data_IF_625470705891
#
_entry.id   IF_625470705891
#
_cell.length_a   1.000
_cell.length_b   1.000
_cell.length_c   1.000
_cell.angle_alpha   90.00
_cell.angle_beta   90.00
_cell.angle_gamma   90.00
#
_symmetry.space_group_name_H-M   'P 1'
#
loop_
_entity.id
_entity.type
_entity.pdbx_description
1 polymer ?
#
# COMPACT_ATOMS: atom_id res chain seq x y z
N UNK A 1 40.72 22.11 2.15
CA UNK A 1 40.48 21.05 2.90
C UNK A 1 39.36 20.95 4.23
N UNK A 2 39.34 22.71 5.10
CA UNK A 2 38.61 22.67 5.79
C UNK A 2 36.72 22.89 5.16
N UNK A 3 36.51 23.33 4.04
CA UNK A 3 35.25 22.99 3.46
C UNK A 3 34.67 22.26 3.20
N UNK A 4 35.74 20.81 3.14
CA UNK A 4 35.48 19.44 2.55
C UNK A 4 34.89 18.88 3.66
N UNK A 5 35.54 19.06 4.98
CA UNK A 5 34.93 18.91 6.69
C UNK A 5 34.19 18.94 7.11
N UNK A 6 33.65 20.37 6.55
CA UNK A 6 32.33 20.93 7.13
C UNK A 6 30.94 20.67 6.14
N UNK A 7 31.20 20.08 4.96
CA UNK A 7 29.82 19.40 4.32
C UNK A 7 30.02 17.78 4.19
N UNK A 8 31.63 17.23 4.79
CA UNK A 8 31.37 15.66 5.23
C UNK A 8 30.28 15.97 6.72
N UNK A 9 30.47 16.58 7.51
CA UNK A 9 29.80 17.00 8.90
C UNK A 9 28.20 16.87 8.60
N UNK A 10 28.02 18.35 7.39
CA UNK A 10 26.45 18.61 7.52
C UNK A 10 26.21 17.07 6.58
N UNK A 11 26.79 16.16 6.32
CA UNK A 11 25.60 15.34 5.71
C UNK A 11 25.52 13.75 6.84
N UNK A 12 26.64 13.79 7.73
CA UNK A 12 26.33 13.05 8.96
C UNK A 12 25.39 13.35 9.56
N UNK A 13 24.86 14.80 9.88
CA UNK A 13 24.26 15.49 10.89
C UNK A 13 22.75 15.28 10.41
N UNK A 14 22.36 15.13 9.30
CA UNK A 14 21.45 14.84 8.04
C UNK A 14 20.78 13.38 8.67
N UNK A 15 21.96 12.30 8.52
CA UNK A 15 22.03 11.46 8.40
C UNK A 15 21.49 10.51 9.95
N UNK A 16 22.21 11.64 10.84
CA UNK A 16 21.74 11.61 12.15
C UNK A 16 20.18 12.07 12.56
N UNK A 17 20.05 12.90 12.29
CA UNK A 17 18.51 13.07 12.06
C UNK A 17 17.16 12.47 11.64
N UNK A 18 17.38 11.86 10.66
CA UNK A 18 17.18 10.29 9.88
C UNK A 18 16.71 9.03 10.95
N UNK A 19 18.23 9.01 11.63
CA UNK A 19 18.39 8.04 12.62
C UNK A 19 17.45 8.23 14.23
N UNK A 20 17.15 9.41 14.24
CA UNK A 20 16.61 9.99 15.66
C UNK A 20 15.16 9.69 15.00
N UNK A 21 14.77 10.25 14.15
CA UNK A 21 12.96 10.00 13.57
C UNK A 21 12.93 8.93 13.87
N UNK A 22 13.63 8.14 12.87
CA UNK A 22 13.23 6.44 12.89
C UNK A 22 13.11 6.09 14.47
N UNK A 23 14.23 6.14 15.50
CA UNK A 23 14.10 5.59 16.75
C UNK A 23 13.03 6.32 17.16
N UNK A 24 12.91 7.94 17.68
CA UNK A 24 11.84 8.42 18.42
C UNK A 24 10.28 7.29 17.69
N UNK A 25 10.41 7.55 16.61
CA UNK A 25 9.12 6.54 16.08
C UNK A 25 8.97 5.41 16.36
N UNK A 26 9.93 4.89 16.44
CA UNK A 26 10.11 3.33 16.95
C UNK A 26 9.82 3.27 18.48
N UNK A 27 10.11 4.20 19.18
CA UNK A 27 9.82 4.64 20.67
C UNK A 27 8.38 4.29 21.31
N UNK A 28 7.89 5.70 20.04
CA UNK A 28 6.17 6.14 21.01
C UNK A 28 5.42 5.61 19.97
N UNK A 29 5.76 4.58 19.07
CA UNK A 29 4.62 4.47 17.84
C UNK A 29 5.07 2.64 17.86
N UNK A 30 5.87 1.96 17.13
CA UNK A 30 6.03 0.85 17.09
C UNK A 30 5.84 -0.02 18.25
N UNK A 31 6.88 0.42 19.70
CA UNK A 31 6.61 -0.55 20.66
C UNK A 31 5.33 -0.37 21.23
N UNK A 32 3.98 -0.17 20.97
CA UNK A 32 2.89 -0.34 21.80
C UNK A 32 2.40 -0.98 20.67
N UNK A 33 2.88 -1.59 19.10
CA UNK A 33 1.84 -2.52 18.58
C UNK A 33 2.60 -3.31 17.91
N UNK A 34 4.03 -3.54 17.71
CA UNK A 34 4.81 -4.49 17.23
C UNK A 34 4.91 -5.87 18.39
N UNK A 35 5.27 -5.54 19.54
CA UNK A 35 4.92 -6.39 20.59
C UNK A 35 3.72 -7.79 20.86
N UNK A 36 2.41 -6.34 20.65
CA UNK A 36 1.21 -7.07 20.17
C UNK A 36 0.92 -8.13 18.98
N UNK A 37 1.87 -7.82 17.89
CA UNK A 37 1.62 -8.32 16.67
C UNK A 37 1.26 -9.95 16.62
N UNK A 38 2.10 -10.60 17.45
CA UNK A 38 1.91 -12.05 17.84
C UNK A 38 0.74 -12.32 17.74
N UNK A 39 -0.02 -11.80 19.23
CA UNK A 39 -1.37 -12.17 19.86
C UNK A 39 -2.33 -11.62 19.26
N UNK A 40 -2.28 -10.73 18.37
CA UNK A 40 -2.98 -9.65 17.84
C UNK A 40 -4.26 -9.21 19.16
N UNK A 41 -3.38 -8.77 20.11
CA UNK A 41 -3.93 -8.62 21.48
C UNK A 41 -4.79 -9.25 22.11
N UNK A 42 -5.36 -8.99 23.44
CA UNK A 42 -5.75 -10.10 24.89
C UNK A 42 -6.91 -9.40 25.39
N UNK A 43 -6.68 -8.25 25.31
CA UNK A 43 -7.71 -7.46 26.03
C UNK A 43 -9.35 -7.19 25.41
N UNK A 44 -10.18 -8.17 25.63
CA UNK A 44 -11.78 -8.14 25.08
C UNK A 44 -11.99 -6.40 25.43
N UNK A 45 -12.95 -5.48 24.89
CA UNK A 45 -13.75 -4.56 24.93
C UNK A 45 -14.81 -4.85 26.30
N UNK A 46 -14.83 -4.44 27.51
CA UNK A 46 -16.15 -4.60 28.44
C UNK A 46 -16.06 -3.71 29.03
N UNK A 47 -17.58 -3.09 29.52
CA UNK A 47 -17.74 -2.35 30.02
C UNK A 47 -17.29 -2.03 31.54
N UNK A 48 -17.01 -1.97 32.08
CA UNK A 48 -16.53 -1.29 33.74
C UNK A 48 -17.11 0.17 33.95
N UNK A 49 -17.45 -0.16 35.49
CA UNK A 49 -18.09 0.79 36.45
C UNK A 49 -17.12 1.59 36.46
N UNK A 50 -16.58 2.71 36.67
CA UNK A 50 -15.34 3.78 36.93
C UNK A 50 -16.06 4.46 38.27
N UNK A 51 -16.01 3.76 39.53
CA UNK A 51 -16.12 4.49 40.52
C UNK A 51 -15.86 6.06 40.72
N UNK A 52 -14.42 6.51 40.03
CA UNK A 52 -14.13 8.06 40.32
C UNK A 52 -15.18 9.08 39.42
N UNK A 53 -15.54 8.41 38.19
CA UNK A 53 -16.22 8.81 37.68
C UNK A 53 -17.99 8.80 37.40
N UNK A 54 -18.21 8.28 38.49
CA UNK A 54 -19.61 7.55 38.52
C UNK A 54 -20.38 7.06 36.92
N UNK A 55 -19.61 6.28 35.82
CA UNK A 55 -20.10 6.13 34.60
C UNK A 55 -19.28 5.36 34.56
N UNK A 56 -20.18 4.19 33.25
CA UNK A 56 -20.21 3.03 32.98
C UNK A 56 -18.85 3.25 31.81
N UNK A 57 -17.82 3.15 31.98
CA UNK A 57 -16.88 3.34 30.41
C UNK A 57 -16.49 2.08 29.88
N UNK A 58 -15.63 1.96 29.17
CA UNK A 58 -14.91 1.31 28.23
C UNK A 58 -13.49 0.71 29.03
N UNK A 59 -12.88 -0.82 29.10
CA UNK A 59 -11.89 -0.77 29.94
C UNK A 59 -10.95 -0.35 28.62
N UNK A 60 -9.52 -0.38 28.64
CA UNK A 60 -8.45 -0.45 27.92
C UNK A 60 -8.49 -1.39 27.05
N UNK A 61 -9.01 -1.40 26.21
CA UNK A 61 -9.30 -2.90 25.23
C UNK A 61 -8.15 -2.47 24.09
N UNK A 62 -7.98 -4.02 23.48
CA UNK A 62 -7.49 -3.86 22.20
C UNK A 62 -7.91 -4.24 21.05
N UNK A 63 -7.63 -3.90 19.65
CA UNK A 63 -7.91 -3.95 18.43
C UNK A 63 -7.79 -4.86 17.27
N UNK A 64 -7.36 -6.00 17.31
CA UNK A 64 -6.78 -7.07 16.78
C UNK A 64 -6.37 -6.36 15.05
N UNK A 65 -7.27 -5.27 14.65
CA UNK A 65 -7.31 -4.72 13.16
C UNK A 65 -6.29 -3.49 13.02
N UNK A 66 -6.30 -2.99 14.26
CA UNK A 66 -5.38 -1.67 14.52
C UNK A 66 -4.22 -2.45 14.98
N UNK A 67 -3.72 -3.35 15.78
CA UNK A 67 -2.69 -3.89 16.15
C UNK A 67 -2.18 -4.78 14.43
N UNK A 68 -3.02 -5.16 14.20
CA UNK A 68 -2.52 -5.85 12.42
C UNK A 68 -1.38 -4.56 12.03
N UNK A 69 -2.41 -3.59 11.79
CA UNK A 69 -2.27 -2.52 10.45
C UNK A 69 -0.94 -1.41 10.82
N UNK A 70 -1.07 -1.28 12.01
CA UNK A 70 0.05 0.03 12.34
C UNK A 70 1.48 -1.56 12.58
N UNK A 71 1.30 -2.22 12.92
CA UNK A 71 2.54 -3.06 13.00
C UNK A 71 2.90 -3.32 12.11
N UNK A 72 1.80 -3.46 10.59
CA UNK A 72 2.59 -3.84 9.25
C UNK A 72 2.99 -2.00 8.89
N UNK A 73 2.46 -1.10 9.35
CA UNK A 73 2.99 0.32 8.87
C UNK A 73 4.20 0.15 9.49
N UNK A 74 4.94 0.01 10.58
CA UNK A 74 5.90 0.13 11.10
C UNK A 74 7.31 -1.04 10.84
N UNK A 75 6.69 -2.62 10.42
CA UNK A 75 7.43 -3.20 9.68
C UNK A 75 7.98 -2.70 8.03
N UNK A 76 7.32 -1.44 7.23
CA UNK A 76 7.33 -1.31 6.19
C UNK A 76 8.06 0.53 6.49
N UNK A 77 7.94 0.69 7.46
CA UNK A 77 8.60 2.13 7.88
C UNK A 77 10.13 1.33 8.09
N UNK A 78 10.45 0.85 8.94
CA UNK A 78 11.96 -0.32 9.20
C UNK A 78 12.52 -0.97 8.00
N UNK A 79 12.04 -1.37 7.54
CA UNK A 79 12.42 -1.35 6.24
C UNK A 79 12.55 -0.72 4.77
N UNK A 80 11.85 0.17 5.25
CA UNK A 80 12.40 1.23 4.05
C UNK A 80 13.78 2.21 5.12
N UNK A 81 13.41 2.47 5.95
CA UNK A 81 14.58 2.76 7.04
C UNK A 81 15.95 1.69 6.97
N UNK A 82 16.29 0.90 7.04
CA UNK A 82 16.69 -0.08 6.52
C UNK A 82 17.25 -0.22 5.10
N UNK A 83 17.16 -0.18 4.12
CA UNK A 83 16.93 0.54 2.90
C UNK A 83 18.03 1.58 2.33
N UNK A 84 17.79 2.54 3.11
CA UNK A 84 18.20 3.91 3.76
C UNK A 84 19.49 3.95 4.00
N UNK A 85 19.79 3.20 5.02
CA UNK A 85 20.68 2.83 6.41
C UNK A 85 21.84 2.28 5.03
N UNK A 86 21.55 1.12 5.01
CA UNK A 86 22.60 0.23 3.68
C UNK A 86 23.21 1.14 2.39
N UNK A 87 21.66 1.87 1.88
CA UNK A 87 22.34 2.51 0.85
C UNK A 87 22.93 3.64 1.11
N UNK A 88 23.21 4.61 2.22
CA UNK A 88 24.12 5.31 2.91
C UNK A 88 25.67 5.11 3.20
N UNK A 89 25.30 3.44 3.54
CA UNK A 89 26.84 2.76 4.19
C UNK A 89 27.70 2.78 3.13
N UNK A 90 26.87 2.37 1.65
CA UNK A 90 27.50 1.90 0.19
C UNK A 90 28.03 3.55 -0.18
N UNK A 91 27.10 4.36 0.05
CA UNK A 91 27.78 5.74 -0.28
C UNK A 91 28.73 6.29 0.29
N UNK A 92 28.69 6.22 1.65
CA UNK A 92 29.98 6.54 2.68
C UNK A 92 31.65 5.94 2.01
N UNK A 93 30.99 4.52 1.77
CA UNK A 93 32.57 3.68 1.53
C UNK A 93 32.81 4.10 -0.14
N UNK A 94 32.05 4.59 -0.80
CA UNK A 94 32.06 5.20 -2.20
C UNK A 94 32.96 6.36 -1.96
N UNK A 95 32.52 7.77 -1.49
CA UNK A 95 33.08 8.58 -0.94
C UNK A 95 34.30 8.97 -0.56
N UNK A 96 34.54 7.62 0.71
CA UNK A 96 35.90 7.77 1.36
C UNK A 96 36.90 7.53 0.08
N UNK A 97 36.11 5.77 -1.10
CA UNK A 97 37.11 5.78 -2.27
C UNK A 97 37.61 6.73 -3.40
N UNK A 98 36.63 7.67 -3.21
CA UNK A 98 36.87 8.76 -4.19
C UNK A 98 37.61 9.70 -3.63
N UNK A 99 37.50 10.26 -2.19
CA UNK A 99 38.42 11.07 -1.26
C UNK A 99 40.21 10.78 -1.49
N UNK A 100 40.18 9.38 -0.74
CA UNK A 100 41.53 8.71 -1.76
C UNK A 100 41.71 8.63 -3.03
N UNK A 101 41.01 8.77 -4.06
CA UNK A 101 41.67 9.33 -5.21
C UNK A 101 41.86 10.46 -5.51
N UNK A 102 41.53 11.45 -5.02
CA UNK A 102 41.61 12.94 -5.23
C UNK A 102 40.56 13.39 -6.27
N UNK A 103 39.80 12.70 -6.48
CA UNK A 103 38.58 12.94 -7.19
C UNK A 103 37.54 14.01 -6.48
N UNK A 104 36.69 14.75 -7.02
CA UNK A 104 35.95 16.10 -5.99
C UNK A 104 34.43 15.13 -5.71
N UNK A 105 34.68 15.40 -4.69
CA UNK A 105 33.39 15.18 -3.73
C UNK A 105 32.33 16.00 -4.37
N UNK A 106 31.05 16.37 -4.18
CA UNK A 106 29.88 17.38 -4.36
C UNK A 106 29.68 17.95 -2.84
N UNK A 107 29.71 18.90 -2.68
CA UNK A 107 29.15 19.93 -1.78
C UNK A 107 27.42 19.46 -1.43
N UNK A 108 27.00 19.73 -0.23
CA UNK A 108 25.56 19.68 0.08
C UNK A 108 25.09 20.77 -0.67
N UNK A 109 25.05 21.76 -1.14
CA UNK A 109 24.77 22.70 -2.37
C UNK A 109 24.48 22.10 -3.64
N UNK A 110 25.78 21.39 -3.70
CA UNK A 110 25.46 20.83 -5.11
C UNK A 110 24.91 19.22 -5.18
N UNK A 111 24.56 18.93 -4.58
CA UNK A 111 23.85 17.48 -4.18
C UNK A 111 22.19 18.27 -4.13
N UNK A 112 21.58 18.91 -3.39
CA UNK A 112 20.32 19.62 -3.08
C UNK A 112 19.95 20.15 -5.04
N UNK A 113 21.49 20.38 -5.61
CA UNK A 113 20.86 21.17 -6.63
C UNK A 113 21.11 19.86 -7.93
N UNK A 114 21.40 18.69 -7.46
CA UNK A 114 21.27 17.67 -8.20
C UNK A 114 20.02 17.25 -8.08
N UNK A 115 19.46 17.23 -7.30
CA UNK A 115 18.20 16.49 -6.85
C UNK A 115 16.80 17.26 -7.82
N UNK A 116 17.39 18.31 -8.25
CA UNK A 116 16.39 19.59 -8.66
C UNK A 116 16.75 19.35 -10.28
N UNK A 117 18.04 18.69 -10.63
CA UNK A 117 18.35 19.06 -12.17
C UNK A 117 18.47 17.90 -12.92
N UNK A 118 19.73 16.69 -11.99
CA UNK A 118 19.95 15.74 -12.83
C UNK A 118 19.39 14.35 -12.43
N UNK A 119 18.78 14.24 -10.93
CA UNK A 119 17.99 13.73 -9.98
C UNK A 119 16.39 13.78 -9.93
N UNK A 120 16.41 14.96 -10.87
CA UNK A 120 14.87 15.01 -10.80
C UNK A 120 13.69 14.37 -10.70
N UNK A 121 14.09 13.10 -11.74
CA UNK A 121 13.10 12.06 -11.85
C UNK A 121 13.06 11.59 -10.63
N UNK A 122 14.08 11.26 -9.72
CA UNK A 122 14.00 10.68 -8.76
C UNK A 122 12.85 11.28 -7.22
N UNK A 123 12.89 13.10 -7.50
CA UNK A 123 12.56 13.57 -6.53
C UNK A 123 10.93 13.95 -6.89
N UNK A 124 10.84 13.89 -8.49
CA UNK A 124 9.13 13.61 -8.74
C UNK A 124 8.44 12.26 -8.63
N UNK A 125 9.03 11.35 -8.47
CA UNK A 125 8.82 9.98 -8.82
C UNK A 125 8.77 9.51 -7.32
N UNK A 126 9.49 9.90 -6.36
CA UNK A 126 9.05 10.20 -4.15
C UNK A 126 7.76 10.22 -3.92
N UNK A 127 7.17 11.25 -4.31
CA UNK A 127 5.39 11.48 -4.00
C UNK A 127 5.02 10.21 -4.35
N UNK A 128 4.22 10.23 -5.94
CA UNK A 128 3.75 9.01 -6.08
C UNK A 128 4.38 7.57 -5.82
N UNK A 129 5.25 7.20 -5.56
CA UNK A 129 5.59 6.41 -4.99
C UNK A 129 5.59 6.14 -3.53
N UNK A 130 5.66 6.90 -2.42
CA UNK A 130 5.01 6.87 -1.93
C UNK A 130 3.67 6.41 -1.21
N UNK A 131 2.91 7.35 -2.13
CA UNK A 131 1.33 6.95 -2.32
C UNK A 131 0.75 6.05 -2.73
N UNK A 132 1.92 5.06 -3.18
CA UNK A 132 1.55 3.75 -4.11
C UNK A 132 1.80 3.03 -2.79
N UNK A 133 2.82 2.80 -2.12
CA UNK A 133 3.36 2.52 -1.01
C UNK A 133 2.17 2.54 0.38
N UNK A 134 1.83 3.80 0.61
CA UNK A 134 1.20 4.12 1.55
C UNK A 134 -0.66 3.36 1.13
N UNK A 135 -1.14 3.71 0.10
CA UNK A 135 -2.57 3.62 -0.06
C UNK A 135 -3.03 2.22 -0.89
N UNK A 136 -1.51 1.84 -1.40
CA UNK A 136 -1.63 0.69 -2.25
C UNK A 136 -0.95 -0.86 -1.47
N UNK A 137 0.25 -0.75 -0.98
CA UNK A 137 1.07 -1.89 -0.77
C UNK A 137 0.14 -2.23 0.83
N UNK A 138 0.31 -1.06 1.96
CA UNK A 138 0.14 -1.45 2.72
C UNK A 138 -1.51 -2.06 3.48
N UNK A 139 -2.31 -1.77 2.58
CA UNK A 139 -3.57 -2.36 2.55
C UNK A 139 -3.59 -4.29 1.46
N UNK A 140 -2.92 -4.33 0.74
CA UNK A 140 -2.73 -5.30 0.07
C UNK A 140 -1.84 -6.45 1.30
N UNK A 141 -1.16 -5.71 1.74
CA UNK A 141 -0.47 -6.39 2.62
C UNK A 141 -1.78 -6.78 3.75
N UNK A 142 -2.24 -5.87 4.45
CA UNK A 142 -3.31 -5.68 5.49
C UNK A 142 -3.93 -7.29 4.97
N UNK A 143 -4.30 -7.67 3.68
CA UNK A 143 -5.50 -8.44 3.04
C UNK A 143 -4.84 -9.85 3.13
N UNK A 144 -3.21 -10.20 3.28
CA UNK A 144 -2.50 -10.83 2.71
C UNK A 144 -2.78 -11.21 4.03
N UNK A 145 -2.41 -10.90 5.24
CA UNK A 145 -2.09 -11.37 6.85
C UNK A 145 -3.26 -11.45 7.46
N UNK A 146 -4.69 -10.87 7.02
CA UNK A 146 -5.68 -11.36 6.98
C UNK A 146 -6.26 -12.45 6.94
N UNK A 147 -5.57 -13.21 5.89
CA UNK A 147 -6.54 -14.82 5.16
C UNK A 147 -5.42 -14.81 6.34
N UNK A 148 -4.26 -15.08 6.90
CA UNK A 148 -3.61 -16.49 7.93
C UNK A 148 -4.55 -16.24 9.65
N UNK A 149 -5.56 -15.36 9.53
CA UNK A 149 -6.26 -15.36 11.02
C UNK A 149 -7.58 -15.57 10.68
N UNK A 150 -8.14 -15.84 11.80
CA UNK A 150 -9.65 -16.35 12.06
C UNK A 150 -10.65 -15.07 12.00
N UNK A 151 -10.58 -14.20 11.15
CA UNK A 151 -11.46 -13.13 11.05
C UNK A 151 -12.60 -13.26 10.63
N UNK A 152 -13.66 -13.30 11.11
CA UNK A 152 -14.87 -13.44 10.65
C UNK A 152 -15.98 -12.49 11.32
N UNK A 153 -17.33 -13.11 11.42
CA UNK A 153 -18.16 -12.22 11.82
C UNK A 153 -18.62 -12.30 13.44
N UNK A 154 -18.01 -13.69 13.93
CA UNK A 154 -17.78 -13.68 15.31
C UNK A 154 -16.42 -13.02 15.98
N UNK A 155 -15.27 -12.78 15.05
CA UNK A 155 -14.45 -12.48 15.48
C UNK A 155 -13.87 -10.79 15.38
N UNK A 156 -14.86 -10.36 15.02
CA UNK A 156 -15.21 -8.45 14.46
C UNK A 156 -14.88 -7.55 15.78
N UNK A 157 -13.29 -7.45 15.40
CA UNK A 157 -13.01 -6.08 16.34
C UNK A 157 -13.79 -4.58 16.39
N UNK A 158 -14.45 -4.16 17.33
CA UNK A 158 -13.48 -4.06 18.73
C UNK A 158 -14.47 -5.07 19.86
N UNK A 159 -15.10 -5.47 19.31
CA UNK A 159 -15.97 -6.14 20.64
C UNK A 159 -15.42 -7.94 20.69
N UNK A 160 -14.76 -8.16 19.83
CA UNK A 160 -14.09 -9.60 19.81
C UNK A 160 -12.42 -9.85 19.32
N UNK A 161 -12.10 -10.28 19.74
CA UNK A 161 -10.69 -10.45 19.05
C UNK A 161 -10.29 -11.62 17.81
N UNK A 162 -9.65 -11.44 16.95
CA UNK A 162 -9.00 -12.33 16.09
C UNK A 162 -7.89 -12.75 16.41
N UNK A 163 -7.17 -14.11 16.02
CA UNK A 163 -6.30 -14.36 16.36
C UNK A 163 -5.14 -15.27 15.28
N UNK A 164 -4.41 -15.98 15.18
CA UNK A 164 -3.29 -15.80 13.81
C UNK A 164 -3.66 -17.89 13.94
N UNK A 165 -4.17 -17.70 12.79
CA UNK A 165 -4.54 -19.35 12.16
C UNK A 165 -3.80 -20.38 11.41
N UNK A 166 -2.75 -19.27 11.05
CA UNK A 166 -2.11 -19.56 10.04
C UNK A 166 -2.43 -20.10 8.58
N UNK A 167 -2.09 -21.48 8.06
CA UNK A 167 -2.48 -22.05 6.85
C UNK A 167 -4.07 -22.94 7.14
N UNK A 168 -4.44 -22.93 8.15
CA UNK A 168 -5.92 -23.42 8.65
C UNK A 168 -6.93 -23.11 7.02
N UNK A 169 -7.17 -21.74 7.16
CA UNK A 169 -8.08 -21.21 6.43
C UNK A 169 -7.82 -21.76 4.81
N UNK A 170 -6.71 -21.99 4.21
CA UNK A 170 -6.15 -22.49 2.79
C UNK A 170 -6.64 -24.12 2.76
N UNK A 171 -6.00 -24.94 4.47
CA UNK A 171 -6.37 -26.00 3.96
C UNK A 171 -7.63 -26.41 3.74
N UNK A 172 -8.81 -25.73 5.24
CA UNK A 172 -9.82 -26.07 4.76
C UNK A 172 -10.87 -25.52 3.78
N UNK A 173 -10.12 -24.84 2.87
CA UNK A 173 -10.43 -24.10 1.67
C UNK A 173 -10.20 -25.46 0.39
N UNK A 174 -8.91 -25.86 0.29
CA UNK A 174 -8.72 -26.70 -1.04
C UNK A 174 -8.19 -28.12 -0.21
N UNK A 175 -8.25 -28.52 1.24
CA UNK A 175 -8.49 -29.76 1.62
C UNK A 175 -9.70 -30.48 1.55
N UNK A 176 -9.03 -31.84 1.36
CA UNK A 176 -10.21 -32.79 1.12
C UNK A 176 -11.82 -32.85 1.38
N UNK A 177 -12.25 -31.50 1.84
CA UNK A 177 -14.00 -31.17 2.13
C UNK A 177 -13.77 -30.02 1.63
N UNK A 178 -12.72 -29.13 1.21
CA UNK A 178 -12.86 -27.81 0.93
C UNK A 178 -13.81 -27.83 -0.75
N UNK A 179 -12.96 -28.74 -1.75
CA UNK A 179 -13.46 -28.42 -3.38
C UNK A 179 -14.60 -29.03 -3.53
N UNK A 180 -15.24 -29.87 -2.55
CA UNK A 180 -16.27 -30.86 -2.43
C UNK A 180 -17.42 -30.35 -1.43
N UNK A 181 -16.98 -29.53 -0.89
CA UNK A 181 -17.71 -27.85 -0.12
C UNK A 181 -18.48 -27.70 -1.00
N UNK A 182 -19.84 -26.71 -0.87
CA UNK A 182 -20.45 -25.45 -1.50
C UNK A 182 -19.84 -24.66 -1.62
N UNK A 183 -19.06 -24.08 -0.51
CA UNK A 183 -18.25 -23.22 -0.50
C UNK A 183 -16.91 -23.08 -1.30
N UNK A 184 -16.04 -24.53 -0.96
CA UNK A 184 -14.67 -24.45 -2.02
C UNK A 184 -15.24 -24.47 -3.20
N UNK A 185 -16.05 -25.11 -4.11
CA UNK A 185 -16.60 -25.31 -5.01
C UNK A 185 -17.08 -23.80 -5.92
N UNK A 186 -17.90 -23.02 -5.07
CA UNK A 186 -18.30 -21.67 -5.83
C UNK A 186 -16.87 -20.73 -5.79
N UNK A 187 -15.62 -21.12 -4.51
CA UNK A 187 -14.60 -20.41 -4.38
C UNK A 187 -13.66 -20.31 -5.81
N UNK A 188 -13.40 -21.91 -5.81
CA UNK A 188 -12.99 -22.07 -7.40
C UNK A 188 -13.01 -21.32 -8.06
N UNK A 189 -14.50 -21.81 -8.71
CA UNK A 189 -15.50 -21.49 -9.61
C UNK A 189 -15.32 -19.76 -10.42
N UNK A 190 -15.47 -19.08 -8.90
CA UNK A 190 -15.25 -17.84 -9.07
C UNK A 190 -14.20 -17.31 -9.53
N UNK A 191 -12.96 -17.86 -8.68
CA UNK A 191 -11.95 -17.63 -8.85
C UNK A 191 -11.22 -17.99 -10.41
N UNK A 192 -11.52 -18.97 -10.77
CA UNK A 192 -11.25 -19.47 -12.35
C UNK A 192 -11.54 -18.22 -13.29
N UNK A 193 -13.39 -17.83 -13.02
CA UNK A 193 -13.97 -17.02 -13.82
C UNK A 193 -13.23 -15.32 -13.64
N UNK A 194 -12.64 -15.16 -12.59
CA UNK A 194 -12.10 -13.95 -11.76
C UNK A 194 -10.77 -13.38 -13.24
N UNK A 195 -10.02 -14.59 -12.89
CA UNK A 195 -8.60 -15.06 -14.00
C UNK A 195 -8.62 -14.85 -15.18
N UNK A 196 -10.51 -15.26 -15.87
CA UNK A 196 -10.50 -15.81 -17.23
C UNK A 196 -10.90 -14.14 -17.58
N UNK A 197 -11.48 -13.21 -16.39
CA UNK A 197 -12.06 -11.76 -16.69
C UNK A 197 -10.95 -10.91 -16.88
N UNK A 198 -10.17 -11.16 -15.91
CA UNK A 198 -8.82 -10.27 -15.83
C UNK A 198 -7.70 -10.61 -16.57
N UNK A 199 -7.48 -11.68 -17.37
CA UNK A 199 -6.55 -11.52 -18.88
C UNK A 199 -7.57 -10.93 -20.07
N UNK A 200 -8.95 -11.16 -20.32
CA UNK A 200 -9.18 -10.54 -21.17
C UNK A 200 -9.59 -9.37 -21.09
N UNK A 201 -9.81 -8.56 -19.97
CA UNK A 201 -10.00 -7.56 -20.07
C UNK A 201 -8.55 -6.69 -20.12
N UNK A 202 -7.48 -7.42 -19.64
CA UNK A 202 -6.25 -6.71 -19.59
C UNK A 202 -5.81 -6.39 -20.88
N UNK A 203 -5.88 -7.47 -21.57
CA UNK A 203 -5.07 -8.11 -23.22
C UNK A 203 -6.50 -6.94 -24.38
N UNK A 204 -7.52 -6.76 -24.23
CA UNK A 204 -8.51 -6.10 -24.53
C UNK A 204 -8.00 -4.44 -24.20
N UNK A 205 -8.27 -3.94 -23.40
CA UNK A 205 -8.15 -2.75 -23.49
C UNK A 205 -6.65 -2.59 -23.42
N UNK A 206 -5.51 -3.18 -23.80
CA UNK A 206 -4.44 -2.76 -23.71
C UNK A 206 -4.29 -2.65 -25.26
N UNK A 207 -4.44 -3.97 -26.19
CA UNK A 207 -4.41 -3.45 -27.34
C UNK A 207 -5.39 -2.57 -27.98
N UNK A 208 -6.75 -2.78 -27.56
CA UNK A 208 -7.54 -1.29 -27.80
C UNK A 208 -7.09 0.15 -27.61
N UNK A 209 -6.47 -0.05 -26.22
CA UNK A 209 -5.88 1.40 -26.32
C UNK A 209 -4.37 1.91 -27.60
N UNK A 210 -3.89 0.68 -28.02
CA UNK A 210 -2.62 1.13 -28.91
C UNK A 210 -3.55 1.25 -29.87
N UNK A 211 -4.06 0.59 -30.34
CA UNK A 211 -5.03 0.60 -31.88
C UNK A 211 -5.45 1.87 -31.80
N UNK A 212 -6.43 2.57 -30.67
CA UNK A 212 -7.18 3.71 -30.58
C UNK A 212 -6.31 4.89 -30.69
N UNK A 213 -5.03 4.92 -29.59
CA UNK A 213 -4.02 5.10 -29.80
C UNK A 213 -2.97 6.17 -31.06
N UNK A 214 -2.97 5.35 -31.69
CA UNK A 214 -2.40 5.12 -33.15
C UNK A 214 -4.12 5.31 -34.48
N UNK A 215 -4.90 5.20 -34.24
CA UNK A 215 -6.13 5.89 -35.09
C UNK A 215 -6.18 7.40 -34.69
N UNK A 216 -6.11 8.24 -33.21
CA UNK A 216 -6.00 9.09 -32.87
C UNK A 216 -5.02 9.96 -33.20
N UNK A 217 -3.34 9.18 -33.62
CA UNK A 217 -2.42 9.46 -33.82
C UNK A 217 -2.42 9.95 -35.36
N UNK A 218 -2.75 9.67 -36.25
CA UNK A 218 -3.14 9.52 -37.47
C UNK A 218 -3.64 10.61 -37.96
N UNK A 219 -2.64 10.99 -39.39
CA UNK A 219 -2.73 12.53 -40.00
C UNK A 219 -3.66 12.69 -40.94
N UNK A 220 -4.83 11.26 -41.27
CA UNK A 220 -6.07 10.97 -41.68
C UNK A 220 -6.89 11.05 -40.77
N UNK A 221 -7.14 11.38 -39.58
CA UNK A 221 -8.41 11.62 -38.84
C UNK A 221 -8.36 12.62 -38.13
N UNK A 222 -9.89 13.36 -38.79
CA UNK A 222 -10.34 14.17 -38.38
C UNK A 222 -11.04 14.90 -37.46
N UNK A 223 -10.96 16.12 -36.73
CA UNK A 223 -10.92 16.15 -35.17
C UNK A 223 -10.77 15.75 -34.29
N UNK A 224 -9.49 15.08 -34.59
CA UNK A 224 -7.74 14.76 -33.63
C UNK A 224 -8.35 14.82 -32.31
N UNK A 225 -8.25 16.43 -31.97
CA UNK A 225 -8.21 17.23 -30.82
C UNK A 225 -9.80 16.75 -29.88
N UNK A 226 -10.71 17.13 -30.83
CA UNK A 226 -12.01 16.48 -30.47
C UNK A 226 -12.14 15.27 -29.59
N UNK A 227 -11.88 14.24 -30.44
CA UNK A 227 -11.90 12.76 -30.21
C UNK A 227 -11.38 12.58 -28.60
N UNK A 228 -9.48 13.28 -28.37
CA UNK A 228 -8.72 13.47 -27.63
C UNK A 228 -9.30 13.76 -26.06
N UNK A 229 -10.09 15.05 -26.39
CA UNK A 229 -10.59 15.79 -25.57
C UNK A 229 -11.66 14.55 -24.63
N UNK A 230 -12.46 14.17 -25.65
CA UNK A 230 -14.14 13.34 -25.03
C UNK A 230 -13.34 12.06 -24.42
N UNK A 231 -12.16 11.02 -24.97
CA UNK A 231 -11.65 10.61 -24.37
C UNK A 231 -10.97 10.82 -23.02
N UNK A 232 -10.76 11.91 -22.45
CA UNK A 232 -10.17 12.30 -21.50
C UNK A 232 -11.25 12.75 -20.26
N UNK A 233 -12.21 12.74 -20.69
CA UNK A 233 -13.57 13.28 -20.13
C UNK A 233 -14.16 12.07 -19.83
N UNK A 234 -14.33 10.84 -20.01
CA UNK A 234 -14.58 9.60 -19.97
C UNK A 234 -13.77 8.99 -18.74
N UNK A 235 -12.38 9.61 -18.55
CA UNK A 235 -11.89 9.27 -17.19
C UNK A 235 -12.24 9.89 -15.90
N UNK A 236 -13.38 10.94 -16.19
CA UNK A 236 -13.84 11.61 -15.12
C UNK A 236 -15.15 11.12 -14.25
N UNK A 237 -15.36 10.27 -15.30
CA UNK A 237 -16.84 9.19 -14.49
C UNK A 237 -16.01 7.95 -13.87
N UNK A 238 -16.29 7.95 -12.41
CA UNK A 238 -15.77 6.73 -11.81
C UNK A 238 -16.18 5.60 -12.51
N UNK A 239 -15.43 4.61 -12.46
CA UNK A 239 -15.64 3.65 -13.24
C UNK A 239 -17.19 2.49 -12.68
N UNK A 240 -17.21 2.41 -11.05
CA UNK A 240 -18.69 2.31 -10.25
C UNK A 240 -19.17 2.63 -10.87
N UNK A 241 -19.63 3.81 -10.77
CA UNK A 241 -20.81 4.70 -11.85
C UNK A 241 -21.47 4.15 -13.11
N UNK A 242 -20.26 4.16 -13.49
CA UNK A 242 -20.67 3.47 -15.31
C UNK A 242 -21.14 1.81 -14.85
N UNK A 243 -21.02 1.26 -14.41
CA UNK A 243 -21.39 0.28 -13.23
C UNK A 243 -22.70 -0.15 -13.12
N UNK A 244 -22.95 0.56 -12.39
CA UNK A 244 -24.35 0.64 -11.62
C UNK A 244 -24.99 1.29 -12.76
N UNK A 245 -25.30 2.38 -12.82
CA UNK A 245 -26.05 2.76 -14.36
C UNK A 245 -26.39 1.26 -15.33
N UNK A 246 -24.88 0.41 -15.76
CA UNK A 246 -25.09 -0.65 -16.98
C UNK A 246 -25.76 -1.21 -16.01
N UNK A 247 -26.02 -1.96 -14.44
CA UNK A 247 -26.35 -2.63 -13.98
C UNK A 247 -28.59 -2.66 -13.61
N UNK A 248 -28.45 -0.91 -13.23
CA UNK A 248 -29.57 -0.56 -13.31
C UNK A 248 -30.27 -0.63 -14.63
N UNK A 249 -29.87 -0.18 -16.00
CA UNK A 249 -30.36 -0.50 -17.07
C UNK A 249 -31.16 -1.83 -17.12
N UNK A 250 -30.36 -2.85 -16.95
CA UNK A 250 -30.24 -4.35 -17.13
C UNK A 250 -31.10 -5.10 -16.06
N UNK A 251 -31.47 -4.20 -15.01
CA UNK A 251 -32.30 -5.69 -14.13
C UNK A 251 -33.82 -5.38 -14.18
N UNK A 252 -34.22 -6.73 -13.82
CA UNK A 252 -35.74 -6.41 -13.56
C UNK A 252 -36.67 -5.51 -13.64
N UNK A 253 -36.06 -5.08 -13.00
CA UNK A 253 -37.07 -3.30 -12.82
C UNK A 253 -36.36 -2.23 -13.56
N UNK A 254 -35.38 -2.35 -14.85
CA UNK A 254 -34.87 -1.20 -14.89
C UNK A 254 -35.24 -0.76 -16.44
N UNK A 255 -35.21 0.30 -16.79
CA UNK A 255 -35.80 0.90 -17.99
C UNK A 255 -35.71 0.70 -19.37
N UNK A 256 -34.45 -0.75 -19.56
CA UNK A 256 -34.57 -1.39 -20.74
C UNK A 256 -35.49 -2.92 -20.21
N UNK A 257 -36.35 -3.28 -20.59
CA UNK A 257 -37.69 -4.38 -20.21
C UNK A 257 -36.70 -5.02 -21.91
N UNK A 258 -36.17 -5.85 -21.69
CA UNK A 258 -36.01 -7.05 -22.84
C UNK A 258 -37.40 -7.90 -22.72
N UNK A 259 -38.31 -7.46 -23.55
CA UNK A 259 -39.43 -7.73 -23.52
C UNK A 259 -39.15 -9.54 -25.12
#
# INVERSE_FOLDING_TARGET
>A
STLMRSSAASDVYKRQLLEIAVIVFSVKFAMQYVPKFSTLGTVKMEKVFNMKTMKSEFNDYDNSFTILLFSLFSFVVWFAAAVVWFKNVINAYTLQKMEEAGKHINTFKEDLRSLTEEKFHITLLTLPVLGVVIFTLIPILLLIFVAFTNYDQQHMPPTELFSWVGFSNFISLFGGGGLTSTFGYAFVRVLGWTLVWAFFATFTTYIGGILLSLLLNSKKTRLSKMWRTLFIVTIAVPQFVSLLLVRNFFSNGGSVRCV
#
